data_IF_996180243372
#
_entry.id   IF_996180243372
#
_cell.length_a   1.000
_cell.length_b   1.000
_cell.length_c   1.000
_cell.angle_alpha   90.00
_cell.angle_beta   90.00
_cell.angle_gamma   90.00
#
_symmetry.space_group_name_H-M   'P 1'
#
loop_
_entity.id
_entity.type
_entity.pdbx_description
1 polymer ?
#
# COMPACT_ATOMS: atom_id res chain seq x y z
N UNK A 1 -2.37 -13.40 14.43
CA UNK A 1 -4.09 -12.94 14.61
C UNK A 1 -4.22 -11.37 14.74
N UNK A 2 -3.21 -10.77 15.35
CA UNK A 2 -3.78 -9.27 15.41
C UNK A 2 -3.29 -8.23 13.58
N UNK A 3 -2.21 -9.30 13.16
CA UNK A 3 -2.16 -8.39 11.64
C UNK A 3 -3.36 -8.16 10.62
N UNK A 4 -4.62 -9.43 10.98
CA UNK A 4 -5.72 -8.88 10.14
C UNK A 4 -6.56 -7.77 10.43
N UNK A 5 -6.81 -7.37 11.48
CA UNK A 5 -7.15 -6.23 12.31
C UNK A 5 -6.49 -4.72 11.92
N UNK A 6 -4.74 -5.09 11.92
CA UNK A 6 -4.38 -3.95 11.13
C UNK A 6 -4.58 -4.24 9.82
N UNK A 7 -4.49 -5.00 9.14
CA UNK A 7 -4.71 -4.87 7.08
C UNK A 7 -6.67 -4.51 7.63
N UNK A 8 -6.79 -4.43 7.77
CA UNK A 8 -8.47 -4.47 8.08
C UNK A 8 -8.58 -2.72 7.75
N UNK A 9 -7.93 -2.08 9.02
CA UNK A 9 -8.06 -0.66 9.05
C UNK A 9 -6.69 0.15 8.05
N UNK A 10 -5.30 -0.54 7.52
CA UNK A 10 -4.69 0.07 6.77
C UNK A 10 -5.19 0.00 5.27
N UNK A 11 -5.79 -1.04 4.89
CA UNK A 11 -6.26 -1.39 3.66
C UNK A 11 -7.81 -0.33 3.36
N UNK A 12 -8.28 0.09 4.59
CA UNK A 12 -9.49 0.81 4.69
C UNK A 12 -8.74 2.81 4.23
N UNK A 13 -7.89 2.80 4.99
CA UNK A 13 -7.12 3.77 4.62
C UNK A 13 -6.46 4.13 3.26
N UNK A 14 -5.58 2.94 2.59
CA UNK A 14 -5.57 2.93 0.96
C UNK A 14 -7.06 3.13 0.02
N UNK A 15 -7.63 2.34 0.61
CA UNK A 15 -9.29 2.98 -0.65
C UNK A 15 -9.52 3.91 -0.31
N UNK A 16 -10.09 4.44 0.99
CA UNK A 16 -10.10 6.06 1.16
C UNK A 16 -8.77 7.20 0.18
N UNK A 17 -7.74 6.74 0.59
CA UNK A 17 -6.85 7.63 -0.42
C UNK A 17 -7.34 7.40 -1.64
N UNK A 18 -6.98 6.43 -2.62
CA UNK A 18 -7.54 5.90 -3.76
C UNK A 18 -9.01 6.90 -4.02
N UNK A 19 -9.87 6.65 -3.46
CA UNK A 19 -11.27 7.25 -3.73
C UNK A 19 -10.82 8.97 -3.69
N UNK A 20 -10.17 9.62 -2.71
CA UNK A 20 -9.57 10.79 -2.79
C UNK A 20 -9.25 11.45 -4.21
N UNK A 21 -8.33 10.63 -4.37
CA UNK A 21 -7.63 11.00 -5.80
C UNK A 21 -8.40 10.76 -7.36
N UNK A 22 -9.60 10.30 -6.75
CA UNK A 22 -10.52 9.80 -7.88
C UNK A 22 -10.00 8.20 -8.88
N UNK A 23 -9.77 7.46 -7.72
CA UNK A 23 -8.75 5.72 -8.49
C UNK A 23 -9.84 5.49 -7.87
N UNK A 24 -9.85 4.33 -8.75
CA UNK A 24 -10.54 3.70 -7.95
C UNK A 24 -9.63 2.49 -6.87
N UNK A 25 -10.69 2.44 -6.01
CA UNK A 25 -10.42 1.54 -4.38
C UNK A 25 -10.18 0.30 -4.65
N UNK A 26 -10.71 -0.62 -5.49
CA UNK A 26 -10.40 -1.95 -4.90
C UNK A 26 -9.29 -2.43 -5.49
N UNK A 27 -8.17 -2.18 -6.69
CA UNK A 27 -7.11 -2.36 -6.86
C UNK A 27 -6.29 -2.51 -5.70
N UNK A 28 -6.51 -0.98 -5.34
CA UNK A 28 -5.78 -0.46 -4.29
C UNK A 28 -5.76 -1.27 -2.74
N UNK A 29 -6.93 -1.96 -2.92
CA UNK A 29 -6.90 -2.52 -1.58
C UNK A 29 -6.07 -3.98 -1.57
N UNK A 30 -6.37 -4.36 -2.86
CA UNK A 30 -6.13 -6.16 -2.84
C UNK A 30 -4.74 -5.80 -3.28
N UNK A 31 -4.06 -4.83 -3.70
CA UNK A 31 -2.64 -4.61 -3.88
C UNK A 31 -1.70 -4.59 -2.46
N UNK A 32 -2.61 -3.92 -1.37
CA UNK A 32 -2.00 -3.73 -0.22
C UNK A 32 -1.97 -4.93 0.83
N UNK A 33 -3.00 -5.72 0.45
CA UNK A 33 -3.05 -7.45 1.26
C UNK A 33 -2.03 -8.26 0.44
N UNK A 34 -1.67 -8.12 -0.98
CA UNK A 34 -0.76 -9.06 -1.50
C UNK A 34 0.57 -8.19 -1.02
N UNK A 35 0.55 -7.42 -0.84
CA UNK A 35 2.27 -6.42 -0.55
C UNK A 35 2.33 -6.91 0.86
N UNK A 36 1.80 -7.36 2.00
CA UNK A 36 1.86 -7.03 3.02
C UNK A 36 2.49 -8.64 3.38
N UNK A 37 0.96 -9.86 2.21
CA UNK A 37 1.85 -10.72 2.69
C UNK A 37 3.62 -11.08 2.05
N UNK A 38 3.54 -10.64 0.78
CA UNK A 38 4.87 -10.37 0.02
C UNK A 38 5.85 -10.48 0.96
N UNK A 39 6.01 -8.89 1.43
CA UNK A 39 6.92 -8.18 2.32
C UNK A 39 7.17 -9.17 3.56
N UNK A 40 5.51 -9.10 4.34
CA UNK A 40 6.00 -10.50 5.85
C UNK A 40 6.44 -11.62 5.16
N UNK A 41 6.71 -12.35 3.83
CA UNK A 41 7.72 -13.52 3.97
C UNK A 41 8.63 -13.10 3.43
N UNK A 42 8.75 -12.03 2.75
CA UNK A 42 10.02 -11.62 2.80
C UNK A 42 11.26 -11.12 3.82
N UNK A 43 10.75 -10.73 4.68
CA UNK A 43 11.24 -10.19 6.04
C UNK A 43 11.03 -11.54 6.68
N UNK A 44 10.85 -12.70 6.91
CA UNK A 44 10.53 -13.76 7.64
C UNK A 44 11.75 -14.48 7.00
N UNK A 45 12.10 -14.22 5.63
CA UNK A 45 13.16 -14.91 4.64
C UNK A 45 14.44 -14.39 5.19
N UNK A 46 14.52 -13.18 4.94
CA UNK A 46 16.33 -12.36 5.49
C UNK A 46 16.01 -12.63 6.86
N UNK A 47 15.15 -12.91 7.62
CA UNK A 47 15.28 -12.70 9.32
C UNK A 47 15.89 -13.95 9.65
N UNK A 48 15.37 -15.21 9.00
CA UNK A 48 16.20 -16.77 9.22
C UNK A 48 17.58 -16.84 8.51
N UNK A 49 17.62 -16.14 7.88
CA UNK A 49 19.15 -15.94 6.44
C UNK A 49 20.05 -15.49 7.99
N UNK A 50 19.34 -14.40 7.96
CA UNK A 50 20.44 -13.52 9.09
C UNK A 50 20.54 -13.93 10.68
N UNK A 51 19.92 -14.16 11.43
CA UNK A 51 19.32 -14.56 12.79
C UNK A 51 19.42 -15.97 12.69
N UNK A 52 19.22 -17.13 12.00
CA UNK A 52 19.08 -18.75 12.15
C UNK A 52 17.80 -18.55 12.79
N UNK A 53 17.36 -19.94 12.80
CA UNK A 53 15.70 -20.17 13.44
C UNK A 53 15.56 -19.99 14.56
N UNK A 54 16.53 -19.89 15.68
CA UNK A 54 17.15 -20.01 16.67
C UNK A 54 16.19 -18.87 17.95
N UNK A 55 15.71 -17.48 17.03
CA UNK A 55 15.95 -15.96 17.43
C UNK A 55 14.36 -16.33 16.40
N UNK A 56 13.34 -16.87 17.02
CA UNK A 56 11.79 -16.92 16.89
C UNK A 56 11.15 -15.23 16.81
N UNK A 57 11.72 -14.73 17.82
CA UNK A 57 10.76 -13.68 18.09
C UNK A 57 11.77 -12.47 17.75
N UNK A 58 13.15 -12.20 16.91
CA UNK A 58 13.81 -11.32 15.99
C UNK A 58 12.92 -11.38 14.90
N UNK A 59 12.38 -13.01 14.34
CA UNK A 59 12.44 -13.55 12.72
C UNK A 59 10.80 -12.86 12.91
N UNK A 60 9.98 -13.21 13.84
CA UNK A 60 8.29 -12.76 13.78
C UNK A 60 8.71 -10.83 13.49
N UNK A 61 9.45 -10.70 14.51
CA UNK A 61 9.42 -8.91 14.81
C UNK A 61 9.44 -8.33 13.24
N UNK A 62 10.68 -8.44 12.58
CA UNK A 62 11.43 -8.11 11.28
C UNK A 62 10.14 -8.82 10.63
N UNK A 63 9.67 -9.89 10.37
CA UNK A 63 8.16 -9.89 9.59
C UNK A 63 7.08 -9.20 9.57
N UNK A 64 6.58 -8.96 10.68
CA UNK A 64 5.75 -8.20 10.85
C UNK A 64 6.22 -6.05 10.44
N UNK A 65 7.87 -5.63 10.43
CA UNK A 65 7.88 -4.88 10.26
C UNK A 65 8.41 -4.81 9.24
N UNK A 66 8.80 -5.77 8.06
CA UNK A 66 8.78 -5.81 6.64
C UNK A 66 7.63 -6.02 5.82
N UNK A 67 6.23 -6.09 6.61
CA UNK A 67 5.00 -6.39 6.46
C UNK A 67 4.39 -4.79 5.83
N UNK A 68 4.75 -4.21 7.14
CA UNK A 68 4.29 -2.81 7.30
C UNK A 68 5.40 -1.50 6.35
N UNK A 69 5.99 -2.28 6.48
CA UNK A 69 7.11 -1.50 5.04
C UNK A 69 6.22 -1.82 3.82
N UNK A 70 5.87 -3.20 3.26
CA UNK A 70 5.12 -3.27 2.46
C UNK A 70 3.81 -2.00 2.07
N UNK A 71 2.96 -2.05 3.40
CA UNK A 71 2.09 -1.08 3.16
C UNK A 71 2.59 0.57 2.59
N UNK A 72 3.94 0.45 3.36
CA UNK A 72 4.22 2.12 3.28
C UNK A 72 4.72 2.25 2.09
N UNK A 73 4.91 0.81 1.02
CA UNK A 73 5.73 1.23 -0.44
C UNK A 73 4.14 1.37 -1.36
N UNK A 74 3.39 0.80 -0.75
CA UNK A 74 1.83 1.02 -1.87
C UNK A 74 1.25 2.15 -1.34
N UNK A 75 1.21 3.01 -0.28
CA UNK A 75 0.85 4.16 0.14
C UNK A 75 1.97 5.09 -0.90
N UNK A 76 3.22 4.79 -0.72
CA UNK A 76 4.18 6.19 -1.21
C UNK A 76 3.74 5.81 -2.71
N UNK A 77 3.42 4.98 -3.32
CA UNK A 77 3.43 4.39 -5.37
C UNK A 77 1.88 5.22 -5.13
N UNK A 78 0.96 4.87 -4.21
CA UNK A 78 -0.31 5.71 -4.42
C UNK A 78 -0.38 7.28 -4.35
N UNK A 79 0.49 7.70 -3.29
CA UNK A 79 0.71 8.88 -2.89
C UNK A 79 1.12 9.69 -4.30
N UNK A 80 2.38 9.20 -5.03
CA UNK A 80 3.08 9.77 -6.35
C UNK A 80 2.18 9.96 -7.92
N UNK A 81 0.66 9.05 -7.37
CA UNK A 81 -0.12 9.21 -8.69
C UNK A 81 -1.12 10.42 -8.61
N UNK A 82 -1.02 10.92 -10.01
CA UNK A 82 -1.74 12.23 -10.40
C UNK A 82 -3.39 11.79 -9.83
N UNK A 83 -3.81 13.45 -9.35
CA UNK A 83 -5.05 13.36 -9.00
C UNK A 83 -6.15 13.73 -10.20
N UNK A 84 -6.79 12.64 -10.15
CA UNK A 84 -7.67 12.72 -11.88
C UNK A 84 -8.82 13.77 -11.57
N UNK A 85 -9.42 14.44 -10.40
CA UNK A 85 -10.14 15.40 -10.19
C UNK A 85 -9.35 16.80 -11.24
N UNK A 86 -8.34 17.02 -10.79
CA UNK A 86 -7.70 18.04 -11.36
C UNK A 86 -7.40 18.23 -13.09
N UNK A 87 -7.39 16.96 -13.81
CA UNK A 87 -7.18 16.57 -15.00
C UNK A 87 -8.54 17.00 -15.64
N UNK A 88 -10.15 16.49 -14.77
CA UNK A 88 -11.12 17.38 -15.68
C UNK A 88 -11.23 18.40 -15.55
N UNK A 89 -10.45 19.27 -14.76
CA UNK A 89 -10.87 20.87 -15.00
C UNK A 89 -10.04 21.35 -16.03
N UNK A 90 -8.70 21.00 -16.05
CA UNK A 90 -7.93 21.40 -17.72
C UNK A 90 -8.61 20.93 -18.65
N UNK A 91 -9.16 19.82 -18.79
CA UNK A 91 -9.91 19.61 -20.26
C UNK A 91 -11.36 20.86 -20.30
N UNK A 92 -12.28 21.06 -19.31
CA UNK A 92 -13.02 22.11 -19.84
C UNK A 92 -12.53 23.49 -20.32
N UNK A 93 -11.78 24.22 -20.07
CA UNK A 93 -10.95 25.60 -20.57
C UNK A 93 -10.64 25.66 -21.92
N UNK A 94 -10.10 24.43 -22.00
CA UNK A 94 -9.52 23.78 -23.31
C UNK A 94 -10.70 23.91 -24.32
N UNK A 95 -11.79 23.45 -24.82
CA UNK A 95 -12.29 22.89 -25.60
C UNK A 95 -13.47 24.03 -25.89
N UNK A 96 -13.96 25.31 -24.70
CA UNK A 96 -14.74 26.64 -25.37
C UNK A 96 -14.00 27.79 -25.81
N UNK A 97 -12.33 27.72 -26.20
CA UNK A 97 -11.90 28.55 -26.66
C UNK A 97 -10.88 28.64 -28.09
N UNK A 98 -11.61 27.78 -28.76
CA UNK A 98 -11.20 27.78 -29.84
C UNK A 98 -12.10 27.73 -30.56
N UNK A 99 -12.52 28.94 -31.83
CA UNK A 99 -13.02 29.61 -32.60
C UNK A 99 -13.88 28.63 -33.47
#
# INVERSE_FOLDING_TARGET
MLEILALIFLTKKIGDMASRKGIKPMPWKIFTIVAWIAFEFLGIMLAAIMFGNQNLFAIISIGILSAFGGYLLVRAILEKQPDRIDEDIDRIGSNDLRP
#
